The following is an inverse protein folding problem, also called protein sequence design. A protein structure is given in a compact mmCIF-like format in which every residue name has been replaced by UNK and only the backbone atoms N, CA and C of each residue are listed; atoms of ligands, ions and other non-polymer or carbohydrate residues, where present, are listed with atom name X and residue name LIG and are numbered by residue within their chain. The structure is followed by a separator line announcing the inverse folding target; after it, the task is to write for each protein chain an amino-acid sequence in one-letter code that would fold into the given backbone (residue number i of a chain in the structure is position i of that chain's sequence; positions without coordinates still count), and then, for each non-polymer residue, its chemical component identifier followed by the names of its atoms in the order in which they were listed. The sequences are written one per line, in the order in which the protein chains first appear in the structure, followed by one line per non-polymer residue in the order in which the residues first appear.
data_IF_603095998500
#
_entry.id   IF_603095998500
#
_cell.length_a   1.000
_cell.length_b   1.000
_cell.length_c   1.000
_cell.angle_alpha   90.00
_cell.angle_beta   90.00
_cell.angle_gamma   90.00
#
_symmetry.space_group_name_H-M   'P 1'
#
loop_
_entity.id
_entity.type
_entity.pdbx_description
1 polymer ?
#
# COMPACT_ATOMS: atom_id res chain seq x y z
N UNK A 1 -21.80 17.76 -2.35
CA UNK A 1 -20.67 18.65 -2.91
C UNK A 1 -20.34 18.34 -4.59
N UNK A 2 -19.98 18.87 -5.51
CA UNK A 2 -19.99 18.56 -6.80
C UNK A 2 -18.46 18.15 -6.61
N UNK A 3 -18.37 16.95 -7.28
CA UNK A 3 -16.97 16.49 -7.49
C UNK A 3 -16.40 16.76 -8.84
N UNK A 4 -16.53 17.75 -9.09
CA UNK A 4 -15.37 18.22 -10.39
C UNK A 4 -13.87 17.93 -10.25
N UNK A 5 -13.62 17.60 -11.49
CA UNK A 5 -11.68 17.31 -11.52
C UNK A 5 -11.21 18.32 -11.02
N UNK A 6 -10.23 18.41 -10.23
CA UNK A 6 -9.27 19.49 -10.16
C UNK A 6 -8.55 19.62 -11.61
N UNK A 7 -8.52 20.83 -11.51
CA UNK A 7 -7.73 21.58 -12.82
C UNK A 7 -6.19 22.33 -12.04
N UNK A 8 -5.33 21.83 -12.62
CA UNK A 8 -3.99 22.41 -11.55
C UNK A 8 -3.48 23.28 -12.92
N UNK A 9 -3.21 24.54 -12.11
CA UNK A 9 -2.96 25.83 -12.96
C UNK A 9 -1.43 25.43 -12.65
N UNK A 10 -0.30 25.12 -11.69
CA UNK A 10 1.00 25.21 -11.54
C UNK A 10 1.36 23.69 -11.30
N UNK A 11 2.79 23.87 -11.90
CA UNK A 11 3.66 22.40 -11.70
C UNK A 11 4.03 22.18 -10.05
N UNK A 12 4.05 23.19 -8.88
CA UNK A 12 3.93 22.94 -7.75
C UNK A 12 3.17 22.40 -7.11
N UNK A 13 1.60 22.40 -7.60
CA UNK A 13 0.68 21.81 -7.52
C UNK A 13 0.39 20.21 -7.43
N UNK A 14 0.99 20.18 -9.00
CA UNK A 14 0.73 18.26 -9.07
C UNK A 14 2.33 17.55 -8.31
N UNK A 15 3.23 18.19 -8.09
CA UNK A 15 4.30 17.94 -7.33
C UNK A 15 3.67 17.51 -5.97
N UNK A 16 2.91 18.29 -5.03
CA UNK A 16 2.43 18.40 -3.80
C UNK A 16 1.55 17.33 -3.85
N UNK A 17 0.59 17.09 -4.72
CA UNK A 17 -0.57 16.15 -5.14
C UNK A 17 0.05 14.64 -5.08
N UNK A 18 1.09 14.78 -5.99
CA UNK A 18 1.80 13.52 -6.19
C UNK A 18 2.72 12.78 -5.19
N UNK A 19 3.49 13.66 -4.11
CA UNK A 19 4.16 13.47 -2.63
C UNK A 19 2.86 13.42 -1.98
N UNK A 20 2.29 13.89 -1.43
CA UNK A 20 0.91 13.33 -1.06
C UNK A 20 0.43 11.97 -1.38
N UNK A 21 0.18 12.03 -2.65
CA UNK A 21 -0.43 10.03 -3.24
C UNK A 21 1.00 9.29 -2.99
N UNK A 22 1.98 9.65 -3.05
CA UNK A 22 3.61 8.64 -2.82
C UNK A 22 3.57 8.78 -1.30
N UNK A 23 3.36 9.50 -0.41
CA UNK A 23 3.88 9.06 0.94
C UNK A 23 2.38 8.59 2.09
N UNK A 24 1.21 9.09 1.85
CA UNK A 24 0.04 9.22 1.73
C UNK A 24 -0.15 7.39 1.91
N UNK A 25 0.04 6.61 0.68
CA UNK A 25 0.01 5.43 0.34
C UNK A 25 1.34 4.53 1.41
N UNK A 26 2.19 5.15 1.69
CA UNK A 26 3.03 4.48 2.82
C UNK A 26 2.03 4.53 3.98
N UNK A 27 1.61 5.81 4.57
CA UNK A 27 1.21 6.05 5.75
C UNK A 27 -0.08 5.13 6.00
N UNK A 28 -0.92 5.15 5.09
CA UNK A 28 -2.10 4.16 5.01
C UNK A 28 -1.99 2.99 4.99
N UNK A 29 -1.08 2.26 4.04
CA UNK A 29 -0.59 0.71 4.06
C UNK A 29 0.03 0.37 5.43
N UNK A 30 0.67 1.37 5.86
CA UNK A 30 1.36 1.21 7.38
C UNK A 30 0.35 0.92 8.40
N UNK A 31 0.11 1.59 8.75
CA UNK A 31 -1.37 1.88 9.84
C UNK A 31 -2.36 0.53 9.01
N UNK A 32 -2.74 0.55 8.54
CA UNK A 32 -3.21 -1.14 7.80
C UNK A 32 -2.95 -2.09 8.23
N UNK A 33 -1.77 -2.84 7.78
CA UNK A 33 -0.48 -3.13 8.51
C UNK A 33 -0.58 -3.25 9.75
N UNK A 34 0.41 -2.25 10.22
CA UNK A 34 0.32 -2.36 11.81
C UNK A 34 -1.24 -2.69 12.80
N UNK A 35 -2.41 -2.06 12.28
CA UNK A 35 -3.63 -2.67 12.63
C UNK A 35 -3.87 -4.26 12.47
N UNK A 36 -3.74 -4.45 11.23
CA UNK A 36 -3.30 -6.51 11.04
C UNK A 36 -2.80 -6.50 12.54
N UNK A 37 -1.64 -6.91 12.37
CA UNK A 37 -0.33 -7.72 13.28
C UNK A 37 -1.25 -7.11 15.17
N UNK A 38 -1.61 -5.86 15.45
CA UNK A 38 -2.20 -6.12 16.17
C UNK A 38 -3.72 -6.70 16.90
N UNK A 39 -4.36 -6.88 15.51
CA UNK A 39 -5.51 -7.65 15.64
C UNK A 39 -5.24 -8.72 15.93
N UNK A 40 -4.44 -9.62 14.62
CA UNK A 40 -4.28 -10.66 14.47
C UNK A 40 -3.56 -11.56 15.86
N UNK A 41 -2.57 -10.36 16.92
CA UNK A 41 -1.59 -10.72 18.18
C UNK A 41 -2.94 -11.24 18.87
N UNK A 42 -4.04 -10.80 18.83
CA UNK A 42 -5.56 -10.52 20.03
C UNK A 42 -5.94 -11.65 19.73
N UNK A 43 -6.05 -11.75 18.42
CA UNK A 43 -7.00 -13.18 18.07
C UNK A 43 -6.85 -14.63 17.93
N UNK A 44 -5.47 -14.67 18.46
CA UNK A 44 -4.65 -16.10 18.41
C UNK A 44 -5.33 -17.42 19.30
N UNK A 45 -6.54 -17.38 19.75
CA UNK A 45 -6.54 -17.91 21.15
C UNK A 45 -8.07 -18.66 20.28
N UNK A 46 -8.96 -18.58 19.51
CA UNK A 46 -10.17 -19.29 19.17
C UNK A 46 -10.18 -19.59 17.39
N UNK A 47 -10.88 -20.80 16.89
CA UNK A 47 -11.49 -21.40 15.30
C UNK A 47 -11.90 -19.96 14.36
N UNK A 48 -12.18 -18.74 15.22
CA UNK A 48 -12.79 -17.76 14.07
C UNK A 48 -11.88 -16.99 13.45
N UNK A 49 -10.87 -17.36 13.29
CA UNK A 49 -9.33 -16.65 13.57
C UNK A 49 -9.21 -16.32 12.23
N UNK A 50 -9.54 -17.70 11.45
CA UNK A 50 -9.27 -17.58 9.60
C UNK A 50 -9.77 -16.77 9.06
N UNK A 51 -11.28 -16.67 9.11
CA UNK A 51 -12.10 -15.47 8.21
C UNK A 51 -11.75 -14.41 8.64
N UNK A 52 -11.39 -14.06 10.03
CA UNK A 52 -11.16 -12.71 10.17
C UNK A 52 -9.67 -12.21 9.74
N UNK A 53 -9.10 -13.25 9.81
CA UNK A 53 -7.52 -12.99 8.73
C UNK A 53 -7.92 -12.65 7.18
N UNK A 54 -9.08 -13.48 6.59
CA UNK A 54 -8.72 -13.49 5.49
C UNK A 54 -9.81 -11.79 4.68
N UNK A 55 -10.64 -11.71 5.72
CA UNK A 55 -11.43 -9.60 5.35
C UNK A 55 -9.90 -8.97 5.71
N UNK A 56 -9.21 -9.34 7.02
CA UNK A 56 -8.24 -8.42 7.08
C UNK A 56 -7.10 -8.34 5.90
N UNK A 57 -6.73 -9.40 5.47
CA UNK A 57 -5.91 -9.57 4.09
C UNK A 57 -6.49 -8.67 2.52
N UNK A 58 -8.29 -8.63 2.78
CA UNK A 58 -9.28 -8.57 1.51
C UNK A 58 -9.43 -6.66 1.35
N UNK A 59 -9.56 -6.78 2.63
CA UNK A 59 -10.04 -5.19 2.73
C UNK A 59 -8.96 -3.66 2.73
N UNK A 60 -7.46 -4.09 2.72
CA UNK A 60 -6.49 -3.48 2.50
C UNK A 60 -6.52 -3.10 0.78
N UNK A 61 -6.53 -4.42 0.37
CA UNK A 61 -6.89 -4.47 -1.28
C UNK A 61 -7.72 -3.31 -2.05
N UNK A 62 -8.86 -3.83 -1.84
CA UNK A 62 -10.36 -3.56 -1.68
C UNK A 62 -10.15 -1.88 -1.83
N UNK A 63 -9.44 -1.51 -0.69
CA UNK A 63 -9.22 -0.21 -0.12
C UNK A 63 -8.13 0.38 -1.34
N UNK A 64 -7.50 0.23 -1.44
CA UNK A 64 -6.14 0.59 -2.32
C UNK A 64 -6.57 0.74 -3.86
N UNK A 65 -7.21 -0.42 -4.66
CA UNK A 65 -8.17 -0.25 -5.59
C UNK A 65 -9.06 0.66 -6.04
N UNK A 66 -10.16 1.05 -4.93
CA UNK A 66 -11.05 1.48 -4.50
C UNK A 66 -10.30 3.39 -4.43
N UNK A 67 -9.54 3.21 -3.90
CA UNK A 67 -8.94 4.18 -3.48
C UNK A 67 -8.21 4.86 -4.64
N UNK A 68 -7.42 4.25 -5.61
CA UNK A 68 -6.81 4.92 -7.05
C UNK A 68 -7.84 4.90 -7.97
N UNK A 69 -9.04 4.29 -7.78
CA UNK A 69 -10.16 4.49 -9.27
C UNK A 69 -10.40 5.65 -8.38
N UNK A 70 -11.04 6.22 -7.45
CA UNK A 70 -11.50 7.28 -6.77
C UNK A 70 -10.81 8.88 -7.04
N UNK A 71 -9.64 8.07 -5.98
CA UNK A 71 -8.48 9.77 -6.55
C UNK A 71 -8.10 9.71 -8.22
N UNK A 72 -8.07 8.63 -8.97
CA UNK A 72 -8.00 8.77 -10.85
C UNK A 72 -8.78 9.33 -11.06
N UNK A 73 -10.17 9.78 -10.69
CA UNK A 73 -11.08 10.21 -11.73
C UNK A 73 -11.23 11.82 -10.83
N UNK A 74 -10.98 12.28 -10.10
CA UNK A 74 -10.90 13.48 -9.00
C UNK A 74 -9.44 14.09 -9.12
N UNK A 75 -8.58 13.34 -8.73
CA UNK A 75 -7.20 13.99 -8.34
C UNK A 75 -5.73 12.88 -9.01
N UNK A 76 -6.06 13.05 -10.64
CA UNK A 76 -5.57 12.06 -10.58
C UNK A 76 -3.73 12.16 -10.21
N UNK A 77 -3.38 13.37 -9.80
CA UNK A 77 -1.39 13.25 -9.70
C UNK A 77 -1.66 12.52 -8.52
N UNK A 78 -2.83 12.55 -7.65
CA UNK A 78 -2.40 11.35 -6.34
C UNK A 78 -2.49 10.10 -6.63
N UNK A 79 -3.21 9.80 -7.39
CA UNK A 79 -3.30 8.67 -7.72
C UNK A 79 -2.12 7.98 -8.55
N UNK A 80 -1.46 9.21 -9.17
CA UNK A 80 0.03 8.35 -9.96
C UNK A 80 1.19 8.38 -8.87
N UNK A 81 0.93 9.14 -7.61
CA UNK A 81 2.07 9.06 -6.48
C UNK A 81 1.59 7.51 -6.08
N UNK A 82 0.46 7.45 -5.82
CA UNK A 82 0.35 5.95 -4.88
C UNK A 82 1.05 5.10 -5.87
N UNK A 83 0.08 4.74 -7.34
CA UNK A 83 0.81 3.75 -7.93
C UNK A 83 2.19 3.78 -8.09
N UNK A 84 2.99 4.90 -8.03
CA UNK A 84 4.15 5.17 -8.07
C UNK A 84 4.91 4.60 -6.25
N UNK A 85 4.52 4.47 -5.49
CA UNK A 85 4.71 4.29 -4.23
C UNK A 85 4.62 2.39 -4.09
N UNK A 86 3.50 2.31 -4.75
CA UNK A 86 3.51 0.56 -4.81
C UNK A 86 4.05 0.06 -5.99
N UNK A 87 4.41 0.52 -7.00
CA UNK A 87 5.64 0.04 -7.76
C UNK A 87 6.95 0.24 -7.27
N UNK A 88 7.69 0.91 -6.34
CA UNK A 88 8.28 1.19 -5.67
C UNK A 88 8.26 0.10 -4.88
N UNK A 89 7.52 0.09 -3.76
CA UNK A 89 7.58 -1.23 -3.06
C UNK A 89 7.36 -2.77 -3.27
N UNK A 90 6.62 -2.71 -4.56
CA UNK A 90 6.80 -4.09 -5.05
C UNK A 90 8.60 -4.36 -5.71
N UNK A 91 9.25 -3.41 -6.26
CA UNK A 91 10.79 -3.66 -6.41
C UNK A 91 11.71 -3.84 -5.67
N UNK A 92 11.25 -2.84 -4.12
CA UNK A 92 12.25 -3.20 -3.01
C UNK A 92 12.29 -4.44 -2.35
N UNK A 93 10.42 -5.22 -2.39
CA UNK A 93 10.42 -6.34 -1.82
C UNK A 93 11.13 -7.94 -3.01
N UNK A 94 11.23 -7.26 -4.03
CA UNK A 94 11.28 -8.21 -5.13
C UNK A 94 13.07 -8.08 -5.20
N UNK A 95 13.69 -7.29 -4.97
CA UNK A 95 15.22 -7.00 -4.65
C UNK A 95 15.73 -7.58 -3.29
N UNK A 96 14.68 -7.30 -1.94
CA UNK A 96 15.02 -8.04 -0.87
C UNK A 96 14.22 -9.59 -0.87
N UNK A 97 13.97 -10.27 -1.66
CA UNK A 97 13.79 -11.43 -1.92
C UNK A 97 15.26 -12.03 -2.76
N UNK A 98 15.72 -11.62 -3.54
CA UNK A 98 16.90 -12.01 -4.33
C UNK A 98 18.19 -12.25 -3.39
N UNK A 99 18.11 -10.95 -2.13
CA UNK A 99 19.00 -11.17 -1.24
C UNK A 99 19.00 -11.69 -0.38
N UNK A 100 17.78 -12.00 0.12
CA UNK A 100 17.50 -13.36 1.19
C UNK A 100 17.73 -14.88 0.60
N UNK A 101 17.48 -14.91 -0.84
CA UNK A 101 17.89 -16.21 -1.17
C UNK A 101 19.14 -16.49 -1.49
N UNK A 102 20.00 -15.41 -2.19
CA UNK A 102 21.17 -15.40 -2.17
C UNK A 102 21.93 -15.60 -0.89
N UNK A 103 21.81 -15.17 0.31
CA UNK A 103 22.45 -15.76 1.52
C UNK A 103 21.63 -16.97 1.57
N UNK A 104 20.45 -17.26 2.22
CA UNK A 104 20.12 -18.75 2.24
C UNK A 104 20.55 -19.66 1.40
N UNK A 105 20.84 -19.30 0.42
CA UNK A 105 21.41 -20.51 -0.77
C UNK A 105 23.26 -20.89 -0.34
N UNK A 106 23.87 -19.83 -0.19
CA UNK A 106 25.37 -19.46 0.57
C UNK A 106 25.42 -20.46 1.75
N UNK A 107 24.63 -19.98 2.65
CA UNK A 107 24.72 -20.79 4.07
C UNK A 107 24.00 -22.36 3.76
N UNK A 108 23.86 -22.78 3.02
CA UNK A 108 23.30 -24.48 2.89
C UNK A 108 24.47 -24.59 2.16
N UNK A 109 25.26 -24.37 1.69
CA UNK A 109 26.72 -25.17 0.66
C UNK A 109 27.60 -24.77 1.74
N UNK A 110 28.23 -24.05 2.36
CA UNK A 110 29.29 -24.10 4.01
C UNK A 110 29.41 -25.10 4.65
#
# INVERSE_FOLDING_TARGET
MNFTRKEYTTRNEKILDFVIGFVGWYLVNGLFYGCTVTLLSQASNGIDSNMSALILLALPLLINIGALVGLGMWRRWIALGALAAFGAALALVLLLGILIYAVCFNMNFS
#
